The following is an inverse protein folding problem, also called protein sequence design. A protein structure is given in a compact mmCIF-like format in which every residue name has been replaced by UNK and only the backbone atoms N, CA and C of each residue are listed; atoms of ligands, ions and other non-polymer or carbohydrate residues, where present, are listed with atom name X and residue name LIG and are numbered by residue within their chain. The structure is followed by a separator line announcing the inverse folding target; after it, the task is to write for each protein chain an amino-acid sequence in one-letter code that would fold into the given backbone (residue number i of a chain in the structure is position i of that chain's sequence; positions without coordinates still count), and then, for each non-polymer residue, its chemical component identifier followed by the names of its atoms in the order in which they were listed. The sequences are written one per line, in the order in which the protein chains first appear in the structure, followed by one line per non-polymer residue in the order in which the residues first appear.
data_IF_223162100750
#
_entry.id   IF_223162100750
#
_cell.length_a   1.000
_cell.length_b   1.000
_cell.length_c   1.000
_cell.angle_alpha   90.00
_cell.angle_beta   90.00
_cell.angle_gamma   90.00
#
_symmetry.space_group_name_H-M   'P 1'
#
loop_
_entity.id
_entity.type
_entity.pdbx_description
1 polymer ?
#
# COMPACT_ATOMS: atom_id res chain seq x y z
N UNK A 1 8.59 -2.08 -12.52
CA UNK A 1 6.98 -1.54 -12.18
C UNK A 1 6.67 -2.92 -12.92
N UNK A 2 5.62 -3.51 -11.67
CA UNK A 2 5.49 -4.85 -12.02
C UNK A 2 4.40 -5.05 -12.97
N UNK A 3 3.39 -3.37 -12.75
CA UNK A 3 1.91 -3.68 -13.75
C UNK A 3 2.44 -3.00 -15.38
N UNK A 4 4.28 -2.14 -15.59
CA UNK A 4 4.37 -1.80 -16.70
C UNK A 4 5.01 -2.68 -17.51
N UNK A 5 5.76 -3.22 -16.69
CA UNK A 5 6.62 -4.41 -17.09
C UNK A 5 5.52 -5.32 -17.88
N UNK A 6 4.61 -6.21 -16.76
CA UNK A 6 3.57 -7.47 -17.39
C UNK A 6 3.20 -6.74 -18.95
N UNK A 7 2.10 -5.03 -18.87
CA UNK A 7 0.94 -4.71 -19.48
C UNK A 7 2.13 -4.93 -20.99
N UNK A 8 3.65 -4.24 -20.88
CA UNK A 8 4.47 -4.50 -22.46
C UNK A 8 4.70 -5.70 -22.27
N UNK A 9 4.91 -6.70 -21.88
CA UNK A 9 4.89 -8.05 -22.01
C UNK A 9 3.96 -8.80 -23.03
N UNK A 10 2.63 -8.18 -22.30
CA UNK A 10 1.52 -8.42 -23.56
C UNK A 10 1.18 -8.07 -24.52
N UNK A 11 2.40 -7.25 -25.14
CA UNK A 11 2.44 -6.47 -26.32
C UNK A 11 1.27 -5.34 -25.70
N UNK A 12 0.90 -4.74 -24.74
CA UNK A 12 -0.02 -3.80 -24.23
C UNK A 12 0.24 -1.91 -24.76
N UNK A 13 -0.42 -1.54 -24.72
CA UNK A 13 0.26 0.27 -24.90
C UNK A 13 -0.35 0.29 -23.43
N UNK A 14 1.02 1.05 -23.14
CA UNK A 14 0.48 1.99 -21.63
C UNK A 14 0.34 3.32 -22.22
N UNK A 15 -0.16 4.08 -21.33
CA UNK A 15 -0.48 5.79 -21.76
C UNK A 15 -0.59 6.27 -19.72
N UNK A 16 0.54 6.84 -19.36
CA UNK A 16 0.52 7.52 -17.98
C UNK A 16 -0.52 9.03 -18.52
N UNK A 17 -1.40 9.04 -17.22
CA UNK A 17 -2.13 10.38 -17.22
C UNK A 17 -1.68 10.90 -16.12
N UNK A 18 -1.71 12.81 -16.04
CA UNK A 18 -1.31 13.36 -14.89
C UNK A 18 -1.98 12.71 -13.72
N UNK A 19 -1.59 12.63 -11.91
CA UNK A 19 -1.95 12.62 -11.31
C UNK A 19 -2.57 13.95 -10.47
N UNK A 20 -3.67 14.11 -10.18
CA UNK A 20 -3.92 15.09 -8.63
C UNK A 20 -3.44 15.48 -8.01
N UNK A 21 -3.21 16.83 -7.45
CA UNK A 21 -1.95 16.72 -6.16
C UNK A 21 -2.84 16.06 -5.41
N UNK A 22 -1.78 15.10 -3.96
CA UNK A 22 -2.32 14.88 -2.78
C UNK A 22 -2.35 15.43 -1.50
N UNK A 23 -2.94 15.14 -0.46
CA UNK A 23 -3.28 15.77 0.54
C UNK A 23 -1.94 15.78 1.07
N UNK A 24 -1.40 17.05 1.86
CA UNK A 24 -0.14 17.06 2.54
C UNK A 24 -0.35 17.69 3.92
N UNK A 25 -1.26 18.46 4.20
CA UNK A 25 -1.85 18.94 5.31
C UNK A 25 -2.54 17.97 6.43
N UNK A 26 -2.18 17.19 7.54
CA UNK A 26 -2.62 16.57 8.59
C UNK A 26 -2.91 16.92 9.87
N UNK A 27 -4.07 17.00 11.03
CA UNK A 27 -3.79 17.87 12.24
C UNK A 27 -2.72 16.63 13.06
N UNK A 28 -2.61 15.45 13.18
CA UNK A 28 -1.45 14.97 13.79
C UNK A 28 -0.91 13.56 12.92
N UNK A 29 0.34 13.10 13.45
CA UNK A 29 0.96 11.81 13.03
C UNK A 29 -0.45 10.15 13.03
N UNK A 30 -0.65 10.02 13.97
CA UNK A 30 -2.26 9.42 13.96
C UNK A 30 -3.56 10.03 12.90
N UNK A 31 -3.60 11.05 12.56
CA UNK A 31 -4.35 11.74 11.25
C UNK A 31 -3.92 11.11 9.96
N UNK A 32 -2.69 11.39 9.72
CA UNK A 32 -2.01 10.74 8.32
C UNK A 32 -1.94 9.52 8.40
N UNK A 33 -1.58 8.38 9.36
CA UNK A 33 -1.60 7.19 9.34
C UNK A 33 -3.34 6.80 9.04
N UNK A 34 -4.45 7.36 9.80
CA UNK A 34 -5.62 7.15 9.40
C UNK A 34 -5.51 7.06 7.66
N UNK A 35 -5.81 8.18 7.52
CA UNK A 35 -5.49 9.18 6.16
C UNK A 35 -4.57 7.66 5.56
N UNK A 36 -3.68 7.20 5.37
CA UNK A 36 -3.20 5.82 4.55
C UNK A 36 -3.64 4.99 4.78
N UNK A 37 -4.21 4.55 6.40
CA UNK A 37 -4.86 3.18 5.95
C UNK A 37 -6.30 3.04 4.84
N UNK A 38 -6.76 4.43 4.86
CA UNK A 38 -8.06 4.56 3.70
C UNK A 38 -7.52 4.65 2.80
N UNK A 39 -6.92 5.10 2.07
CA UNK A 39 -5.42 4.91 1.44
C UNK A 39 -5.80 3.58 0.60
N UNK A 40 -4.97 2.63 1.49
CA UNK A 40 -4.29 1.78 1.63
C UNK A 40 -5.77 0.30 1.14
N UNK A 41 -6.58 0.61 1.88
CA UNK A 41 -8.05 -0.24 1.65
C UNK A 41 -8.65 0.19 0.09
N UNK A 42 -8.53 1.78 -0.30
CA UNK A 42 -9.32 1.72 -1.47
C UNK A 42 -7.95 1.34 -2.31
N UNK A 43 -6.92 0.76 -2.72
CA UNK A 43 -5.91 0.10 -3.07
C UNK A 43 -6.03 -1.19 -3.30
N UNK A 44 -6.33 -1.50 -2.73
CA UNK A 44 -6.85 -3.69 -1.67
C UNK A 44 -7.95 -3.53 -2.59
N UNK A 45 -9.14 -2.81 -2.17
CA UNK A 45 -10.51 -3.03 -3.14
C UNK A 45 -10.39 -2.68 -4.47
N UNK A 46 -9.24 -2.10 -5.33
CA UNK A 46 -9.25 -1.99 -6.59
C UNK A 46 -8.24 -3.43 -7.27
N UNK A 47 -7.55 -3.46 -6.22
CA UNK A 47 -6.64 -4.97 -6.68
C UNK A 47 -7.74 -6.40 -6.49
N UNK A 48 -8.75 -6.09 -5.77
CA UNK A 48 -9.69 -7.21 -5.88
C UNK A 48 -10.76 -6.96 -7.02
N UNK A 49 -10.91 -5.54 -7.07
CA UNK A 49 -11.92 -5.57 -8.74
C UNK A 49 -11.19 -6.43 -9.99
N UNK A 50 -9.74 -6.00 -10.02
CA UNK A 50 -8.89 -6.14 -10.86
C UNK A 50 -8.74 -7.91 -11.07
N UNK A 51 -8.76 -8.73 -9.60
CA UNK A 51 -8.51 -9.94 -9.61
C UNK A 51 -10.33 -10.43 -10.19
N UNK A 52 -11.26 -9.92 -9.65
CA UNK A 52 -12.58 -10.53 -10.21
C UNK A 52 -12.87 -10.57 -11.69
N UNK A 53 -12.72 -9.18 -12.00
CA UNK A 53 -12.20 -9.23 -13.67
C UNK A 53 -11.62 -10.48 -14.03
N UNK A 54 -10.43 -10.72 -13.91
CA UNK A 54 -9.70 -11.84 -14.33
C UNK A 54 -9.95 -12.75 -14.05
N UNK A 55 -10.69 -13.67 -13.23
CA UNK A 55 -11.45 -14.84 -12.89
C UNK A 55 -12.16 -14.70 -13.82
N UNK A 56 -13.49 -13.94 -13.75
CA UNK A 56 -14.49 -14.15 -14.53
C UNK A 56 -14.42 -14.77 -15.99
N UNK A 57 -13.03 -13.74 -16.72
CA UNK A 57 -12.29 -13.72 -18.00
C UNK A 57 -11.61 -14.90 -18.59
N UNK A 58 -11.24 -15.52 -16.91
CA UNK A 58 -10.38 -16.83 -16.93
C UNK A 58 -8.93 -16.08 -17.09
N UNK A 59 -8.70 -15.06 -17.20
CA UNK A 59 -7.43 -14.44 -17.36
C UNK A 59 -6.43 -15.04 -16.32
N UNK A 60 -5.31 -16.29 -16.39
CA UNK A 60 -4.66 -16.89 -15.45
C UNK A 60 -3.42 -16.34 -15.55
N UNK A 61 -2.38 -15.54 -15.88
CA UNK A 61 -1.77 -14.98 -16.08
C UNK A 61 -1.29 -13.48 -15.51
N UNK A 62 -3.15 -12.52 -15.86
CA UNK A 62 -3.15 -11.71 -14.94
C UNK A 62 -3.72 -12.38 -13.20
N UNK A 63 -4.20 -13.44 -13.46
CA UNK A 63 -4.13 -13.33 -12.16
C UNK A 63 -3.23 -14.29 -11.41
N UNK A 64 -2.03 -14.70 -12.12
CA UNK A 64 -1.20 -14.91 -11.49
C UNK A 64 -0.21 -13.53 -10.95
N UNK A 65 0.21 -12.74 -11.79
CA UNK A 65 0.06 -11.61 -11.13
C UNK A 65 -0.11 -10.78 -10.27
N UNK A 66 -1.53 -10.39 -10.08
CA UNK A 66 -2.30 -9.44 -9.11
C UNK A 66 -2.34 -10.22 -7.51
N UNK A 67 -1.93 -11.88 -7.97
CA UNK A 67 -1.51 -12.81 -6.29
C UNK A 67 -0.26 -11.72 -5.54
N UNK A 68 0.42 -11.57 -6.37
CA UNK A 68 1.56 -10.71 -5.52
C UNK A 68 0.90 -9.84 -4.86
N UNK A 69 0.35 -8.68 -5.32
CA UNK A 69 0.16 -7.38 -4.74
C UNK A 69 -0.98 -7.96 -3.81
N UNK A 70 -2.20 -9.27 -3.60
CA UNK A 70 -2.75 -9.00 -3.10
C UNK A 70 -1.85 -9.53 -1.80
N UNK A 71 -1.26 -10.08 -1.80
CA UNK A 71 -0.38 -10.97 -0.83
C UNK A 71 0.41 -9.85 -0.46
N UNK A 72 0.91 -8.49 -0.89
CA UNK A 72 1.51 -6.79 -0.44
C UNK A 72 0.38 -6.06 0.34
N UNK A 73 -0.75 -6.05 -0.14
CA UNK A 73 -1.93 -5.54 0.77
C UNK A 73 -2.20 -6.08 2.17
N UNK A 74 -2.26 -7.11 2.34
CA UNK A 74 -2.39 -7.43 3.49
C UNK A 74 -1.13 -7.52 4.55
N UNK A 75 0.03 -7.30 4.02
CA UNK A 75 1.67 -6.47 4.72
C UNK A 75 1.14 -5.38 4.93
N UNK A 76 0.78 -4.44 4.15
CA UNK A 76 0.79 -2.92 4.23
C UNK A 76 -0.36 -2.64 5.15
N UNK A 77 -1.47 -3.16 4.81
CA UNK A 77 -2.56 -2.56 5.92
C UNK A 77 -2.41 -3.40 6.93
N UNK A 78 -2.07 -4.50 7.77
CA UNK A 78 -1.38 -5.24 8.91
C UNK A 78 -0.05 -4.20 9.18
N UNK A 79 0.86 -3.48 8.82
CA UNK A 79 1.82 -2.83 9.24
C UNK A 79 1.55 -1.30 9.59
N UNK A 80 0.41 -0.51 8.63
CA UNK A 80 -0.70 0.56 8.90
C UNK A 80 -1.44 0.88 10.27
N UNK A 81 -2.12 -0.22 10.09
CA UNK A 81 -2.59 -0.78 11.44
C UNK A 81 -1.91 -0.90 12.60
N UNK A 82 -0.69 -1.53 12.88
CA UNK A 82 0.03 -1.97 13.58
C UNK A 82 0.28 -0.44 13.99
N UNK A 83 0.83 0.49 13.84
CA UNK A 83 1.09 1.86 13.70
C UNK A 83 -0.32 2.80 14.69
N UNK A 84 -1.00 2.35 14.12
CA UNK A 84 -2.07 3.01 14.23
C UNK A 84 -2.24 2.54 16.04
N UNK A 85 -2.65 1.42 16.31
CA UNK A 85 -2.73 0.88 17.49
C UNK A 85 -1.82 1.31 18.30
N UNK A 86 -0.04 1.58 17.86
CA UNK A 86 0.89 2.32 18.99
C UNK A 86 0.40 3.62 19.23
N UNK A 87 0.24 4.40 18.47
CA UNK A 87 -0.03 5.70 18.45
C UNK A 87 -1.45 6.01 19.41
N UNK A 88 -2.60 5.39 19.22
CA UNK A 88 -2.96 5.24 19.96
C UNK A 88 -3.13 5.14 21.57
N UNK A 89 -2.41 3.82 21.92
CA UNK A 89 -1.48 3.73 23.13
C UNK A 89 -0.47 4.69 23.53
N UNK A 90 0.14 5.45 22.81
CA UNK A 90 0.77 6.17 23.09
C UNK A 90 0.20 7.52 23.77
N UNK A 91 -0.87 7.74 23.03
CA UNK A 91 -1.69 9.43 23.50
C UNK A 91 -0.89 10.12 23.66
N UNK A 92 -0.95 10.73 24.59
CA UNK A 92 0.10 12.39 24.68
C UNK A 92 1.12 12.19 25.39
N UNK A 93 1.89 10.89 25.44
CA UNK A 93 3.14 11.04 26.09
C UNK A 93 4.52 11.17 24.46
N UNK A 94 5.17 12.32 25.09
CA UNK A 94 6.25 12.57 24.06
C UNK A 94 7.18 11.78 24.20
N UNK A 95 8.12 11.28 24.99
CA UNK A 95 8.61 10.49 25.50
C UNK A 95 8.48 9.27 24.71
N UNK A 96 7.16 8.57 24.80
CA UNK A 96 7.13 7.52 23.94
C UNK A 96 6.63 7.22 22.63
N UNK A 97 6.60 9.06 21.92
CA UNK A 97 6.20 9.32 20.72
C UNK A 97 7.54 9.43 20.22
N UNK A 98 8.73 10.13 20.98
CA UNK A 98 10.31 9.91 20.36
C UNK A 98 10.62 8.78 20.29
N UNK A 99 10.38 7.88 21.02
CA UNK A 99 11.21 6.47 21.00
C UNK A 99 10.21 6.19 19.81
N UNK A 100 9.18 6.03 19.38
CA UNK A 100 8.51 5.11 18.13
C UNK A 100 9.14 5.75 17.12
N UNK A 101 9.81 7.22 16.56
CA UNK A 101 9.89 8.03 15.83
C UNK A 101 11.41 7.35 15.61
N UNK A 102 11.93 6.88 16.56
CA UNK A 102 13.54 6.76 16.67
C UNK A 102 13.22 5.01 15.96
N UNK A 103 13.17 3.83 16.50
CA UNK A 103 12.30 2.86 16.12
C UNK A 103 12.10 3.16 14.41
N UNK A 104 11.22 4.12 13.98
CA UNK A 104 10.71 4.17 12.70
C UNK A 104 11.66 4.38 11.36
N UNK A 105 12.92 5.55 12.30
CA UNK A 105 13.99 5.83 11.77
C UNK A 105 14.98 4.84 11.19
N UNK A 106 15.54 3.20 11.86
CA UNK A 106 15.99 1.99 11.30
C UNK A 106 15.06 1.12 10.31
N UNK A 107 14.11 1.87 10.01
CA UNK A 107 13.44 0.73 8.67
C UNK A 107 14.25 1.13 7.97
N UNK A 108 14.30 -0.22 7.15
CA UNK A 108 15.27 -0.20 5.71
C UNK A 108 14.18 -0.80 4.65
N UNK A 109 13.81 -0.24 3.60
CA UNK A 109 12.77 -0.85 2.95
C UNK A 109 13.65 -1.83 1.91
N UNK A 110 13.05 -2.97 2.33
CA UNK A 110 13.76 -4.47 1.90
C UNK A 110 12.42 -4.66 0.77
N UNK A 111 13.37 -4.43 -0.33
CA UNK A 111 12.26 -4.78 -2.01
C UNK A 111 12.05 -5.79 -1.96
N UNK A 112 10.39 -6.46 -2.33
CA UNK A 112 10.18 -7.71 -2.54
C UNK A 112 11.20 -8.90 -3.36
N UNK A 113 11.93 -9.72 -3.19
CA UNK A 113 13.02 -10.58 -3.52
C UNK A 113 12.67 -10.78 -4.97
N UNK A 114 11.43 -11.01 -5.36
CA UNK A 114 10.96 -11.25 -6.54
C UNK A 114 10.48 -10.52 -7.84
N UNK A 115 11.49 -9.35 -8.29
CA UNK A 115 10.86 -8.80 -9.28
C UNK A 115 11.21 -9.14 -10.71
#
# INVERSE_FOLDING_TARGET
MKFYSYINEMEGRIFFKGIPDVENEYSSALDALKAALEHEKKVTKRIYELMDIALEEREHATMSLLKWFIDEQVEEEATVNSLIKKLERIGNDVSALYSLDEQLSTRVFTPPTNA
#
